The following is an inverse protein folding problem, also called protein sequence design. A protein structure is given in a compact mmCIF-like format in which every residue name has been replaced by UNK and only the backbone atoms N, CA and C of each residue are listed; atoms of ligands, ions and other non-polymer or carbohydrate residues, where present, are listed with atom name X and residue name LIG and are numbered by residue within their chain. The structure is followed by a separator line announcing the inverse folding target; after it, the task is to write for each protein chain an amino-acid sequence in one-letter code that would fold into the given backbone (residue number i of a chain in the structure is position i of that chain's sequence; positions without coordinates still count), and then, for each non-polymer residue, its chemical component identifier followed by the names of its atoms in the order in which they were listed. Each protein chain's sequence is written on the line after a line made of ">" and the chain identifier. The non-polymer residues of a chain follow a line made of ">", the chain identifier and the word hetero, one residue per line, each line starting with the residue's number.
data_IF_510603486739
#
_entry.id   IF_510603486739
#
_cell.length_a   1.000
_cell.length_b   1.000
_cell.length_c   1.000
_cell.angle_alpha   90.00
_cell.angle_beta   90.00
_cell.angle_gamma   90.00
#
_symmetry.space_group_name_H-M   'P 1'
#
loop_
_entity.id
_entity.type
_entity.pdbx_description
1 polymer ?
#
# COMPACT_ATOMS: atom_id res chain seq x y z
N UNK A 1 14.48 0.56 9.88
CA UNK A 1 13.36 1.07 9.51
C UNK A 1 13.08 2.81 9.12
N UNK A 2 12.97 3.41 8.59
CA UNK A 2 12.71 4.95 8.02
C UNK A 2 11.34 4.98 8.99
N UNK A 3 11.16 5.46 10.16
CA UNK A 3 10.17 5.50 11.12
C UNK A 3 9.76 6.99 10.47
N UNK A 4 8.30 6.58 10.30
CA UNK A 4 7.08 7.71 9.28
C UNK A 4 6.73 8.65 9.93
N UNK A 5 7.08 8.02 11.52
CA UNK A 5 5.64 8.65 12.64
C UNK A 5 6.94 9.74 13.58
N UNK A 6 6.37 10.95 13.52
CA UNK A 6 7.51 12.18 14.65
C UNK A 6 7.32 11.49 15.79
N UNK A 7 8.36 12.47 16.51
CA UNK A 7 8.63 11.92 17.93
C UNK A 7 7.32 12.01 18.29
N UNK A 8 6.70 13.51 18.25
CA UNK A 8 5.33 13.46 18.94
C UNK A 8 4.03 12.60 19.18
N UNK A 9 4.14 11.89 17.82
CA UNK A 9 3.35 11.40 17.84
C UNK A 9 3.27 9.76 18.21
N UNK A 10 4.54 9.62 18.51
CA UNK A 10 5.08 8.55 19.38
C UNK A 10 4.89 8.35 20.68
N UNK A 11 5.49 10.11 21.32
CA UNK A 11 4.92 10.34 22.91
C UNK A 11 3.35 10.13 22.85
N UNK A 12 2.21 10.64 22.00
CA UNK A 12 0.71 10.50 22.16
C UNK A 12 0.38 9.06 22.16
N UNK A 13 0.96 8.43 21.22
CA UNK A 13 0.26 7.04 21.48
C UNK A 13 0.81 6.46 22.66
N UNK A 14 2.27 6.60 23.04
CA UNK A 14 2.82 5.65 24.17
C UNK A 14 1.80 6.53 25.80
N UNK A 15 1.61 7.82 25.43
CA UNK A 15 0.89 8.13 26.32
C UNK A 15 -0.23 7.57 26.80
N UNK A 16 -1.30 7.60 25.64
CA UNK A 16 -2.58 6.86 25.86
C UNK A 16 -2.65 4.95 25.96
N UNK A 17 -1.97 4.57 25.34
CA UNK A 17 -1.70 3.26 25.52
C UNK A 17 -1.43 3.09 26.68
N UNK A 18 -0.55 3.85 27.73
CA UNK A 18 -0.58 3.75 28.63
C UNK A 18 -1.94 3.74 30.24
N UNK A 19 -2.71 4.85 29.55
CA UNK A 19 -3.59 4.72 30.07
C UNK A 19 -5.33 3.86 29.80
N UNK A 20 -4.99 3.52 28.45
CA UNK A 20 -6.55 2.61 28.41
C UNK A 20 -6.05 1.08 28.85
N UNK A 21 -7.48 1.28 30.14
CA UNK A 21 -7.17 0.14 31.08
C UNK A 21 -7.80 -1.52 30.10
N UNK A 22 -8.00 -1.37 29.08
CA UNK A 22 -8.93 -2.41 28.86
C UNK A 22 -7.55 -3.07 27.70
N UNK A 23 -7.79 -4.25 28.34
CA UNK A 23 -5.95 -5.17 27.36
C UNK A 23 -6.75 -5.87 25.76
N UNK A 24 -7.67 -6.40 25.67
CA UNK A 24 -8.49 -7.09 24.16
C UNK A 24 -7.93 -5.31 23.45
N UNK A 25 -8.27 -4.48 23.72
CA UNK A 25 -8.52 -3.05 22.88
C UNK A 25 -7.09 -2.70 22.99
N UNK A 26 -6.10 -2.97 23.64
CA UNK A 26 -4.59 -2.99 23.68
C UNK A 26 -4.10 -3.34 22.82
N UNK A 27 -4.34 -5.37 22.67
CA UNK A 27 -4.19 -6.34 21.72
C UNK A 27 -4.34 -5.54 20.25
N UNK A 28 -5.64 -5.49 20.37
CA UNK A 28 -6.36 -4.72 18.75
C UNK A 28 -5.30 -3.69 18.50
N UNK A 29 -4.93 -3.06 18.92
CA UNK A 29 -4.26 -1.68 18.99
C UNK A 29 -2.70 -1.99 18.34
N UNK A 30 -2.41 -2.49 18.76
CA UNK A 30 -0.69 -3.09 18.93
C UNK A 30 -0.59 -3.64 17.63
N UNK A 31 -1.83 -4.75 17.17
CA UNK A 31 -2.12 -5.25 15.54
C UNK A 31 -2.06 -3.92 14.56
N UNK A 32 -2.78 -3.26 14.95
CA UNK A 32 -3.12 -2.06 14.35
C UNK A 32 -2.15 -1.02 14.07
N UNK A 33 -1.73 -0.84 15.44
CA UNK A 33 -0.07 -0.29 14.93
C UNK A 33 0.30 -0.85 14.03
N UNK A 34 0.53 -1.89 13.72
CA UNK A 34 1.30 -2.77 12.90
C UNK A 34 0.80 -1.92 10.85
N UNK A 35 0.09 -2.19 11.14
CA UNK A 35 -0.67 -1.56 9.68
C UNK A 35 -1.22 0.12 9.35
N UNK A 36 -1.65 0.20 10.38
CA UNK A 36 -2.25 2.01 10.64
C UNK A 36 -1.59 2.22 12.12
N UNK A 37 -0.53 3.23 11.55
CA UNK A 37 -0.33 3.71 13.11
C UNK A 37 -1.28 5.13 13.54
N UNK A 38 -1.75 5.79 12.52
CA UNK A 38 -2.57 6.53 13.01
C UNK A 38 -4.38 6.30 13.94
N UNK A 39 -4.90 5.31 12.57
CA UNK A 39 -6.00 4.44 13.35
C UNK A 39 -5.31 4.14 14.55
N UNK A 40 -4.28 3.33 14.87
CA UNK A 40 -3.99 2.90 16.36
C UNK A 40 -3.28 4.03 17.44
N UNK A 41 -3.32 5.05 17.08
CA UNK A 41 -3.49 6.70 18.03
C UNK A 41 -5.21 6.75 18.07
N UNK A 42 -5.60 6.76 17.39
CA UNK A 42 -6.94 7.16 17.82
C UNK A 42 -7.89 6.77 18.36
N UNK A 43 -7.60 5.25 18.53
CA UNK A 43 -8.47 3.97 18.94
C UNK A 43 -7.96 3.51 20.39
N UNK A 44 -6.22 3.87 20.89
CA UNK A 44 -6.19 4.06 22.25
C UNK A 44 -6.50 5.70 22.74
N UNK A 45 -6.48 6.23 21.95
CA UNK A 45 -7.33 7.78 22.08
C UNK A 45 -8.63 7.47 23.09
N UNK A 46 -10.00 6.58 21.98
CA UNK A 46 -10.72 6.55 22.49
C UNK A 46 -11.35 5.85 23.80
N UNK A 47 -10.33 4.89 23.82
CA UNK A 47 -9.93 3.95 24.65
C UNK A 47 -9.77 4.73 25.93
N UNK A 48 -9.58 5.58 26.22
CA UNK A 48 -9.35 6.33 27.48
C UNK A 48 -10.67 7.28 27.61
N UNK A 49 -10.91 8.23 26.84
CA UNK A 49 -12.49 8.60 26.49
C UNK A 49 -14.17 7.91 26.94
N UNK A 50 -13.95 6.80 26.08
CA UNK A 50 -15.21 6.08 26.37
C UNK A 50 -15.82 5.36 27.27
N UNK A 51 -17.09 5.50 27.26
CA UNK A 51 -17.44 4.41 28.27
C UNK A 51 -17.92 2.99 28.35
N UNK A 52 -18.16 1.65 29.06
CA UNK A 52 -17.96 0.58 28.56
C UNK A 52 -18.97 0.19 27.91
N UNK A 53 -19.96 0.43 27.26
CA UNK A 53 -20.90 0.11 26.03
C UNK A 53 -20.15 0.58 24.63
N UNK A 54 -19.46 1.93 24.75
CA UNK A 54 -19.01 2.42 24.01
C UNK A 54 -17.47 1.73 23.58
N UNK A 55 -16.74 1.32 24.85
CA UNK A 55 -15.57 0.47 24.30
C UNK A 55 -15.94 -0.68 23.94
N UNK A 56 -17.13 -1.82 24.20
CA UNK A 56 -17.79 -2.46 23.31
C UNK A 56 -17.32 -2.64 21.67
N UNK A 57 -18.49 -1.40 21.32
CA UNK A 57 -18.28 -1.20 20.28
C UNK A 57 -16.92 -0.69 19.75
N UNK A 58 -15.73 -0.21 19.98
CA UNK A 58 -14.78 0.45 19.67
C UNK A 58 -14.08 -0.73 19.30
N UNK A 59 -13.74 -2.21 20.12
CA UNK A 59 -13.30 -2.98 19.98
C UNK A 59 -13.78 -4.02 18.84
N UNK A 60 -14.98 -3.92 18.11
CA UNK A 60 -15.59 -4.58 17.32
C UNK A 60 -15.30 -3.63 16.02
N UNK A 61 -14.95 -2.20 16.22
CA UNK A 61 -14.93 -1.26 15.00
C UNK A 61 -13.67 -2.04 14.92
N UNK A 62 -12.67 -1.75 16.05
CA UNK A 62 -11.47 -2.04 15.70
C UNK A 62 -10.93 -3.61 15.03
N UNK A 63 -11.53 -4.44 15.04
CA UNK A 63 -11.43 -5.66 14.67
C UNK A 63 -12.13 -5.68 12.72
N UNK A 64 -12.91 -5.48 12.96
CA UNK A 64 -13.36 -4.64 11.23
C UNK A 64 -12.39 -3.67 10.76
N UNK A 65 -12.18 -2.86 11.45
CA UNK A 65 -11.00 -2.18 10.38
C UNK A 65 -9.71 -2.85 10.45
N UNK A 66 -8.64 -3.26 10.94
CA UNK A 66 -7.98 -4.69 11.31
C UNK A 66 -8.14 -5.21 9.19
N UNK A 67 -9.60 -6.03 9.96
CA UNK A 67 -9.88 -6.80 8.77
C UNK A 67 -9.57 -5.38 6.99
N UNK A 68 -10.60 -4.77 6.96
CA UNK A 68 -11.11 -3.46 6.03
C UNK A 68 -9.53 -3.52 5.65
N UNK A 69 -8.47 -2.78 6.07
CA UNK A 69 -7.19 -2.39 5.66
C UNK A 69 -6.20 -3.36 5.35
N UNK A 70 -6.49 -5.09 5.38
CA UNK A 70 -5.78 -6.28 5.17
C UNK A 70 -6.59 -6.51 3.89
N UNK A 71 -7.74 -6.42 3.52
CA UNK A 71 -8.53 -6.98 2.41
C UNK A 71 -8.42 -5.97 1.20
N UNK A 72 -7.18 -6.15 0.73
CA UNK A 72 -7.00 -5.12 -0.91
C UNK A 72 -8.06 -4.88 -1.39
N UNK A 73 -8.06 -4.24 -2.28
CA UNK A 73 -9.07 -4.09 -3.48
C UNK A 73 -9.16 -4.48 -4.42
N UNK A 74 -9.80 -5.42 -5.69
CA UNK A 74 -10.11 -6.13 -6.42
C UNK A 74 -11.32 -5.44 -7.16
N UNK A 75 -11.51 -5.20 -8.32
CA UNK A 75 -11.96 -4.55 -9.10
C UNK A 75 -11.98 -5.87 -10.36
N UNK A 76 -13.26 -6.77 -10.44
CA UNK A 76 -13.45 -7.42 -11.92
C UNK A 76 -14.85 -6.90 -12.35
N UNK A 77 -14.13 -7.00 -13.46
CA UNK A 77 -15.84 -6.04 -14.39
C UNK A 77 -16.11 -7.62 -15.47
N UNK A 78 -17.54 -8.02 -15.23
CA UNK A 78 -18.08 -8.50 -16.14
C UNK A 78 -18.71 -8.26 -17.59
N UNK A 79 -17.77 -8.56 -18.13
CA UNK A 79 -18.28 -7.74 -20.02
C UNK A 79 -19.11 -8.59 -19.88
N UNK A 80 -19.73 -9.50 -19.63
CA UNK A 80 -20.84 -10.04 -20.12
C UNK A 80 -22.10 -9.16 -19.70
N UNK A 81 -22.13 -8.61 -18.95
CA UNK A 81 -23.40 -7.18 -18.47
C UNK A 81 -23.21 -6.12 -19.19
N UNK A 82 -22.25 -5.94 -20.24
CA UNK A 82 -22.41 -4.99 -20.79
C UNK A 82 -22.60 -4.87 -22.07
N UNK A 83 -23.74 -5.17 -22.43
CA UNK A 83 -24.52 -4.99 -23.52
C UNK A 83 -24.53 -3.90 -24.75
N UNK A 84 -24.04 -2.87 -24.44
CA UNK A 84 -23.30 -1.52 -25.39
C UNK A 84 -21.81 -2.10 -25.83
N UNK A 85 -21.64 -2.39 -26.74
CA UNK A 85 -20.09 -2.68 -27.93
C UNK A 85 -19.15 -1.57 -26.89
N UNK A 86 -20.07 -0.50 -27.52
CA UNK A 86 -18.90 0.80 -27.90
C UNK A 86 -18.14 1.44 -26.18
N UNK A 87 -19.07 1.00 -25.08
CA UNK A 87 -18.82 1.11 -24.28
C UNK A 87 -17.39 -0.13 -23.21
N UNK A 88 -17.53 -1.05 -23.87
CA UNK A 88 -16.66 -2.12 -23.87
C UNK A 88 -14.87 -1.48 -24.14
N UNK A 89 -14.35 -0.93 -24.40
CA UNK A 89 -13.01 -0.26 -24.71
C UNK A 89 -13.31 0.39 -24.04
N UNK A 90 -14.31 1.55 -23.35
CA UNK A 90 -14.03 3.44 -22.64
C UNK A 90 -14.32 1.80 -20.81
N UNK A 91 -14.88 0.67 -20.89
CA UNK A 91 -14.49 0.28 -19.94
C UNK A 91 -13.33 -0.21 -19.17
N UNK A 92 -12.35 -0.96 -20.25
CA UNK A 92 -11.12 -1.43 -20.26
C UNK A 92 -10.06 0.10 -20.19
N UNK A 93 -10.24 0.92 -20.37
CA UNK A 93 -9.66 2.28 -20.43
C UNK A 93 -9.62 2.17 -18.69
N UNK A 94 -11.03 2.20 -18.41
CA UNK A 94 -11.33 2.93 -17.02
C UNK A 94 -10.86 2.13 -15.56
N UNK A 95 -10.88 0.42 -16.30
CA UNK A 95 -10.12 -0.42 -15.66
C UNK A 95 -8.58 -0.13 -15.17
N UNK A 96 -7.83 0.01 -16.64
CA UNK A 96 -6.56 0.65 -16.62
C UNK A 96 -6.51 1.46 -15.83
N UNK A 97 -6.84 2.69 -15.75
CA UNK A 97 -6.72 3.91 -15.00
C UNK A 97 -6.67 3.31 -13.58
N UNK A 98 -8.01 2.65 -13.13
CA UNK A 98 -8.42 2.17 -11.81
C UNK A 98 -7.12 1.21 -10.84
N UNK A 99 -6.22 0.34 -11.61
CA UNK A 99 -5.16 -0.16 -11.39
C UNK A 99 -4.07 0.49 -11.61
N UNK A 100 -3.89 1.67 -12.04
CA UNK A 100 -2.79 2.65 -11.99
C UNK A 100 -2.88 3.28 -10.68
N UNK A 101 -4.36 3.27 -10.25
CA UNK A 101 -4.53 3.67 -8.91
C UNK A 101 -4.06 3.31 -8.00
N UNK A 102 -4.90 2.16 -7.50
CA UNK A 102 -4.51 0.62 -6.79
C UNK A 102 -2.78 0.31 -7.14
N UNK A 103 -2.29 0.20 -7.83
CA UNK A 103 -1.16 -0.66 -8.24
C UNK A 103 0.24 0.18 -7.74
N UNK A 104 -0.04 1.22 -8.78
CA UNK A 104 0.96 2.45 -8.89
C UNK A 104 1.14 3.65 -7.80
N UNK A 105 0.02 4.13 -7.76
CA UNK A 105 0.16 5.12 -7.00
C UNK A 105 -0.35 5.07 -5.48
N UNK A 106 -1.07 3.07 -5.02
CA UNK A 106 -0.99 3.18 -3.53
C UNK A 106 -0.47 2.85 -3.20
N UNK A 107 0.03 3.71 -1.36
CA UNK A 107 1.03 3.65 -0.63
C UNK A 107 0.13 3.02 0.53
N UNK A 108 0.75 1.75 1.24
CA UNK A 108 0.18 1.37 2.48
C UNK A 108 0.35 2.79 3.86
N UNK A 109 -0.88 3.50 3.51
CA UNK A 109 -0.81 3.92 5.01
C UNK A 109 0.27 5.06 5.63
N UNK A 110 0.37 6.27 4.84
CA UNK A 110 1.22 7.10 5.90
C UNK A 110 -0.30 8.54 6.23
N UNK A 111 -0.01 8.89 7.21
CA UNK A 111 -1.29 10.30 7.31
C UNK A 111 -1.54 10.78 6.21
N UNK A 112 -0.98 11.45 5.29
CA UNK A 112 -0.98 12.08 4.27
C UNK A 112 -1.53 11.21 3.05
N UNK A 113 -1.50 9.81 2.82
CA UNK A 113 -2.02 9.59 2.04
C UNK A 113 -2.93 8.56 2.33
N UNK A 114 -4.06 8.31 3.76
CA UNK A 114 -5.17 7.58 4.25
C UNK A 114 -6.24 8.31 2.61
N UNK A 115 -6.11 10.15 2.25
CA UNK A 115 -6.83 10.28 1.41
C UNK A 115 -6.80 9.77 0.47
N UNK A 116 -6.15 8.92 0.28
CA UNK A 116 -5.93 7.90 -1.20
C UNK A 116 -6.70 7.20 -1.03
N UNK A 117 -6.27 5.64 -0.21
CA UNK A 117 -7.66 4.91 0.17
C UNK A 117 -9.16 4.96 0.26
N UNK A 118 -9.30 6.18 0.49
CA UNK A 118 -10.86 6.42 0.38
C UNK A 118 -11.36 7.14 -1.22
N UNK A 119 -9.99 7.28 -1.77
CA UNK A 119 -10.81 7.46 -3.27
C UNK A 119 -10.57 6.51 -4.00
N UNK A 120 -9.45 5.15 -3.72
CA UNK A 120 -9.87 3.80 -4.58
C UNK A 120 -11.00 3.03 -3.96
N UNK A 121 -11.82 2.89 -2.99
CA UNK A 121 -12.97 2.93 -2.62
C UNK A 121 -14.30 3.44 -3.23
N UNK A 122 -13.65 4.56 -3.24
CA UNK A 122 -14.96 5.70 -3.53
C UNK A 122 -15.04 5.21 -5.29
N UNK A 123 -13.99 5.31 -6.11
CA UNK A 123 -14.30 4.96 -7.70
C UNK A 123 -14.17 2.97 -7.80
N UNK A 124 -13.56 2.58 -6.88
CA UNK A 124 -14.27 1.48 -7.50
C UNK A 124 -15.79 1.17 -6.75
N UNK A 125 -16.22 1.55 -5.83
CA UNK A 125 -17.88 2.26 -5.26
C UNK A 125 -18.60 2.55 -6.45
N UNK A 126 -18.19 3.80 -7.06
CA UNK A 126 -18.58 4.59 -8.57
C UNK A 126 -18.86 3.54 -9.91
N UNK A 127 -17.51 2.73 -10.08
CA UNK A 127 -17.71 2.02 -11.05
C UNK A 127 -18.75 1.33 -11.39
N UNK A 128 -18.95 0.46 -10.06
CA UNK A 128 -19.60 -0.44 -9.51
C UNK A 128 -21.34 -0.10 -10.19
N UNK A 129 -21.26 0.99 -9.49
CA UNK A 129 -22.69 1.90 -9.66
C UNK A 129 -22.72 2.20 -11.11
N UNK A 130 -22.09 2.48 -11.61
CA UNK A 130 -21.68 3.26 -13.30
C UNK A 130 -22.31 1.78 -13.85
N UNK A 131 -21.07 0.71 -13.75
CA UNK A 131 -21.89 0.01 -14.89
C UNK A 131 -22.94 -1.18 -14.76
N UNK A 132 -23.26 -1.68 -13.15
CA UNK A 132 -24.37 -2.71 -12.38
C UNK A 132 -25.95 -1.76 -12.23
N UNK A 133 -25.92 -0.62 -12.48
CA UNK A 133 -27.33 -0.12 -12.32
C UNK A 133 -28.45 -0.04 -13.65
N UNK A 134 -29.25 -0.11 -13.29
CA UNK A 134 -30.27 0.03 -14.39
C UNK A 134 -30.32 1.85 -14.92
N UNK A 135 -29.73 1.83 -16.38
CA UNK A 135 -29.84 3.46 -16.29
C UNK A 135 -29.68 3.30 -17.80
N UNK A 136 -30.26 4.34 -18.81
CA UNK A 136 -29.60 4.50 -20.02
C UNK A 136 -28.76 4.70 -20.62
N UNK A 137 -27.89 3.70 -21.61
CA UNK A 137 -26.95 3.71 -21.98
C UNK A 137 -26.15 4.94 -22.09
N UNK A 138 -26.60 5.60 -22.92
CA UNK A 138 -26.56 7.06 -22.85
C UNK A 138 -25.44 7.66 -22.23
N UNK A 139 -26.63 7.61 -20.57
CA UNK A 139 -26.43 8.02 -19.62
C UNK A 139 -24.92 7.56 -18.99
N UNK A 140 -25.09 6.07 -19.21
CA UNK A 140 -23.92 5.46 -18.51
C UNK A 140 -22.66 5.43 -19.20
N UNK A 141 -22.40 5.93 -20.47
CA UNK A 141 -21.47 6.37 -21.75
C UNK A 141 -20.85 7.66 -20.59
N UNK A 142 -22.07 8.98 -20.76
CA UNK A 142 -21.34 9.67 -20.09
C UNK A 142 -21.04 9.87 -18.84
N UNK A 143 -21.02 9.09 -17.69
CA UNK A 143 -20.71 8.48 -16.75
C UNK A 143 -19.46 7.77 -16.29
N UNK A 144 -19.42 6.90 -17.47
CA UNK A 144 -17.86 6.42 -17.67
C UNK A 144 -16.63 7.40 -18.36
N UNK A 145 -17.06 8.06 -19.07
CA UNK A 145 -16.36 9.37 -19.74
C UNK A 145 -15.30 10.23 -18.54
N UNK A 146 -16.97 10.40 -17.84
CA UNK A 146 -16.25 11.43 -16.51
C UNK A 146 -15.46 11.02 -15.22
N UNK A 147 -16.12 9.38 -15.00
CA UNK A 147 -15.14 8.86 -13.86
C UNK A 147 -13.77 8.61 -14.80
N UNK A 148 -13.30 8.20 -16.20
CA UNK A 148 -12.17 8.13 -16.14
C UNK A 148 -11.60 9.29 -16.35
N UNK A 149 -12.03 10.77 -16.53
CA UNK A 149 -11.55 11.86 -17.07
C UNK A 149 -11.12 12.07 -15.27
N UNK A 150 -11.94 12.03 -14.63
CA UNK A 150 -11.46 12.54 -12.65
C UNK A 150 -10.28 11.75 -12.52
N UNK A 151 -10.64 9.88 -12.94
CA UNK A 151 -9.58 9.14 -12.32
C UNK A 151 -7.70 9.55 -12.77
N UNK A 152 -8.12 9.66 -14.46
CA UNK A 152 -7.37 10.40 -14.76
C UNK A 152 -6.29 11.48 -14.59
N UNK A 153 -7.13 12.75 -14.35
CA UNK A 153 -6.75 14.29 -13.51
C UNK A 153 -6.15 13.58 -12.07
N UNK A 154 -6.50 12.68 -11.28
CA UNK A 154 -6.08 12.42 -9.83
C UNK A 154 -5.21 11.76 -10.14
N UNK A 155 -5.01 10.77 -11.06
CA UNK A 155 -3.54 9.67 -11.19
C UNK A 155 -2.64 10.97 -11.44
N UNK A 156 -2.62 12.00 -12.49
CA UNK A 156 -1.50 12.69 -12.89
C UNK A 156 -1.05 13.42 -11.69
N UNK A 157 -2.13 14.38 -11.09
CA UNK A 157 -1.80 15.10 -9.91
C UNK A 157 -1.09 14.09 -8.75
N UNK A 158 -1.16 13.08 -8.39
CA UNK A 158 -0.74 12.11 -7.76
C UNK A 158 0.90 11.81 -8.01
N UNK A 159 0.82 11.54 -9.50
CA UNK A 159 1.95 11.30 -10.03
C UNK A 159 3.31 12.84 -9.97
N UNK A 160 2.49 14.06 -9.78
CA UNK A 160 3.45 15.09 -9.92
C UNK A 160 3.56 15.51 -8.44
N UNK A 161 3.05 14.64 -7.31
CA UNK A 161 2.99 15.23 -6.05
C UNK A 161 4.00 14.35 -5.54
N UNK A 162 4.24 12.98 -6.36
CA UNK A 162 5.65 12.37 -5.86
C UNK A 162 7.05 12.62 -7.08
N UNK A 163 6.92 12.83 -8.14
CA UNK A 163 8.01 13.71 -8.81
C UNK A 163 8.74 14.84 -8.33
N UNK A 164 7.71 15.62 -7.85
CA UNK A 164 8.47 17.03 -6.66
C UNK A 164 8.51 17.09 -5.68
N UNK A 165 8.14 15.60 -4.61
CA UNK A 165 8.84 15.20 -3.69
C UNK A 165 10.31 15.49 -3.36
N UNK A 166 10.50 16.32 -2.49
CA UNK A 166 12.34 16.44 -2.03
C UNK A 166 12.72 15.60 -1.10
N UNK A 167 11.42 14.60 -0.57
CA UNK A 167 11.68 14.36 0.88
C UNK A 167 12.37 12.95 0.40
N UNK A 168 13.79 12.79 0.44
CA UNK A 168 14.61 12.35 0.84
C UNK A 168 14.52 11.23 2.16
N UNK A 169 13.77 10.10 2.42
CA UNK A 169 13.84 9.11 3.65
C UNK A 169 15.26 9.04 4.65
N UNK A 170 16.17 9.16 3.48
CA UNK A 170 17.26 9.61 4.70
C UNK A 170 17.84 10.86 4.67
N UNK A 171 17.64 11.70 4.49
CA UNK A 171 18.00 13.22 4.40
C UNK A 171 19.66 13.15 4.14
N UNK A 172 20.11 12.56 2.64
CA UNK A 172 21.36 13.01 1.99
C UNK A 172 20.85 14.04 0.91
N UNK A 173 21.92 14.29 0.49
CA UNK A 173 22.13 15.51 0.22
C UNK A 173 22.59 15.27 -1.71
N UNK A 174 23.63 14.05 -1.78
CA UNK A 174 23.66 13.77 -3.31
C UNK A 174 22.79 12.08 -3.65
N UNK A 175 22.66 12.27 -5.26
CA UNK A 175 21.91 10.97 -5.77
C UNK A 175 22.50 9.92 -5.66
N UNK A 176 23.91 10.26 -5.35
CA UNK A 176 24.92 8.82 -5.16
C UNK A 176 24.50 7.89 -3.71
N UNK A 177 24.71 9.13 -2.76
CA UNK A 177 24.26 8.44 -1.24
C UNK A 177 22.80 8.23 -1.20
N UNK A 178 21.74 8.82 -2.08
CA UNK A 178 20.53 8.15 -2.11
C UNK A 178 20.45 6.86 -2.67
N UNK A 179 20.68 6.89 -3.94
CA UNK A 179 20.90 5.53 -4.17
C UNK A 179 21.80 4.50 -3.71
N UNK A 180 22.55 4.71 -2.68
CA UNK A 180 23.21 3.84 -2.44
C UNK A 180 22.42 3.59 -1.09
N UNK A 181 21.76 4.47 0.09
CA UNK A 181 20.76 4.14 0.58
C UNK A 181 19.83 3.04 0.42
N UNK A 182 19.27 3.69 -0.59
CA UNK A 182 17.71 2.94 -1.10
C UNK A 182 18.49 1.16 -1.06
N UNK A 183 19.35 1.52 -2.07
CA UNK A 183 19.99 -0.37 -2.86
C UNK A 183 20.36 -1.08 -1.83
N UNK A 184 21.04 -1.03 -0.75
CA UNK A 184 21.13 -1.24 0.48
C UNK A 184 19.85 -1.26 1.37
N UNK A 185 18.77 -0.82 1.70
CA UNK A 185 17.56 -0.66 1.96
C UNK A 185 16.71 -1.95 1.47
N UNK A 186 16.69 -1.45 0.10
CA UNK A 186 15.82 -2.74 -0.89
C UNK A 186 16.41 -4.73 -0.84
N UNK A 187 18.05 -4.01 -1.19
CA UNK A 187 18.15 -5.84 -0.79
C UNK A 187 18.26 -6.27 0.20
N UNK A 188 18.70 -5.91 1.66
CA UNK A 188 18.42 -6.02 2.98
C UNK A 188 16.73 -6.79 2.81
N UNK A 189 15.52 -5.91 2.22
CA UNK A 189 14.08 -6.62 2.12
C UNK A 189 14.17 -7.67 1.65
N UNK A 190 14.74 -8.05 0.47
CA UNK A 190 14.64 -9.03 -0.81
C UNK A 190 15.23 -10.20 0.09
N UNK A 191 16.09 -10.30 0.45
CA UNK A 191 17.12 -10.89 1.41
C UNK A 191 16.46 -11.87 2.33
N UNK A 192 15.88 -10.73 3.06
CA UNK A 192 14.71 -11.32 4.22
C UNK A 192 13.70 -11.87 3.95
N UNK A 193 12.77 -11.85 2.95
CA UNK A 193 11.67 -11.89 2.31
C UNK A 193 12.27 -13.45 1.50
N UNK A 194 13.11 -13.91 1.16
CA UNK A 194 13.68 -14.94 0.84
C UNK A 194 13.83 -15.63 1.56
N UNK A 195 14.53 -15.69 2.71
CA UNK A 195 14.28 -16.31 3.88
C UNK A 195 13.53 -16.62 4.69
N UNK A 196 12.32 -16.02 4.23
CA UNK A 196 10.80 -16.00 5.18
C UNK A 196 10.39 -17.45 4.95
N UNK A 197 10.14 -18.22 6.02
CA UNK A 197 9.40 -19.58 5.44
C UNK A 197 7.87 -19.35 5.10
N UNK A 198 7.42 -18.10 5.62
CA UNK A 198 5.57 -17.60 5.32
C UNK A 198 5.87 -17.20 3.97
N UNK A 199 6.85 -16.55 2.98
CA UNK A 199 6.64 -16.13 1.96
C UNK A 199 6.43 -17.00 1.06
N UNK A 200 5.41 -16.55 -0.20
CA UNK A 200 5.07 -17.16 -0.92
C UNK A 200 6.34 -18.44 -1.95
N UNK A 201 6.03 -19.42 -1.61
CA UNK A 201 7.55 -19.61 -2.96
C UNK A 201 6.96 -19.47 -4.45
N UNK A 202 6.07 -19.37 -4.86
CA UNK A 202 5.34 -18.71 -6.64
C UNK A 202 6.04 -17.49 -6.44
N UNK A 203 6.18 -16.40 -5.52
CA UNK A 203 7.05 -15.45 -5.77
C UNK A 203 8.07 -15.24 -5.72
N UNK A 204 8.93 -16.40 -4.98
CA UNK A 204 10.54 -16.50 -4.67
C UNK A 204 11.34 -15.85 -6.40
N UNK A 205 11.24 -16.29 -7.58
CA UNK A 205 11.62 -16.43 -8.16
C UNK A 205 11.74 -14.75 -9.03
N UNK A 206 10.42 -14.20 -8.57
CA UNK A 206 10.27 -12.59 -8.79
C UNK A 206 11.20 -12.34 -8.29
N UNK A 207 11.35 -12.47 -6.77
CA UNK A 207 12.52 -11.82 -5.92
C UNK A 207 13.47 -11.77 -6.25
N UNK A 208 14.18 -12.78 -6.78
CA UNK A 208 15.34 -13.34 -7.22
C UNK A 208 15.80 -12.65 -8.55
N UNK A 209 14.96 -12.40 -9.52
CA UNK A 209 15.27 -11.82 -10.53
C UNK A 209 15.14 -10.07 -10.21
N UNK A 210 14.60 -9.73 -9.36
CA UNK A 210 14.31 -7.92 -9.02
C UNK A 210 15.54 -8.23 -8.13
N UNK A 211 15.95 -8.76 -7.40
CA UNK A 211 17.16 -8.95 -6.39
C UNK A 211 18.49 -8.18 -7.43
N UNK A 212 18.79 -9.23 -8.73
CA UNK A 212 19.67 -9.38 -10.07
C UNK A 212 19.45 -7.78 -10.22
N UNK A 213 18.40 -7.42 -11.12
CA UNK A 213 18.17 -6.17 -11.90
C UNK A 213 18.42 -4.85 -10.85
N UNK A 214 18.35 -5.02 -9.48
CA UNK A 214 18.76 -4.17 -8.44
C UNK A 214 20.36 -4.06 -8.48
N UNK A 215 20.96 -5.25 -8.43
CA UNK A 215 22.87 -5.40 -8.41
C UNK A 215 22.92 -4.51 -9.53
N UNK A 216 22.84 -4.39 -11.12
CA UNK A 216 23.10 -4.78 -12.23
C UNK A 216 22.72 -2.82 -12.29
N UNK A 217 21.99 -2.11 -11.10
CA UNK A 217 21.69 -0.49 -11.38
C UNK A 217 22.94 0.39 -10.47
N UNK A 218 24.01 0.73 -11.54
CA UNK A 218 24.95 1.21 -10.79
C UNK A 218 24.94 2.32 -9.73
N UNK A 219 25.27 2.66 -8.46
CA UNK A 219 24.72 3.63 -7.60
C UNK A 219 25.33 5.35 -8.34
N UNK A 220 26.32 5.29 -8.72
CA UNK A 220 27.02 6.39 -9.56
C UNK A 220 25.82 6.74 -10.80
N UNK A 221 25.13 6.06 -10.97
CA UNK A 221 24.34 6.63 -12.47
C UNK A 221 23.42 7.85 -12.09
N UNK A 222 23.88 9.09 -12.90
CA UNK A 222 23.08 10.26 -12.63
C UNK A 222 21.61 10.37 -13.16
N UNK A 223 21.39 9.36 -14.48
CA UNK A 223 19.65 9.22 -15.05
C UNK A 223 18.92 8.36 -14.18
N UNK A 224 19.37 7.52 -13.16
CA UNK A 224 18.35 6.76 -12.75
C UNK A 224 18.41 7.27 -10.97
N UNK A 225 17.08 7.40 -10.39
CA UNK A 225 17.06 7.52 -8.73
C UNK A 225 16.22 6.63 -8.65
N UNK A 226 16.95 5.46 -7.93
CA UNK A 226 16.39 3.92 -6.92
C UNK A 226 15.60 4.21 -6.20
N UNK A 227 14.96 5.71 -5.42
CA UNK A 227 13.73 6.60 -5.03
C UNK A 227 12.85 5.73 -5.59
N UNK A 228 12.68 5.86 -6.57
CA UNK A 228 11.48 5.26 -7.45
C UNK A 228 10.44 4.07 -7.58
N UNK A 229 11.56 3.11 -6.62
CA UNK A 229 10.84 1.61 -5.65
C UNK A 229 10.14 1.76 -4.17
N UNK A 230 11.05 3.19 -3.93
CA UNK A 230 10.71 3.59 -2.38
C UNK A 230 9.26 3.14 -1.63
N UNK A 231 8.13 3.11 -2.57
CA UNK A 231 6.89 3.20 -1.87
C UNK A 231 6.90 1.85 -1.51
N UNK A 232 6.88 1.12 -2.20
CA UNK A 232 6.63 -0.59 -2.68
C UNK A 232 7.33 -1.30 -1.24
N UNK A 233 8.87 -1.15 -1.64
CA UNK A 233 9.35 -1.27 -0.13
C UNK A 233 9.45 -1.16 1.13
N UNK A 234 8.74 0.36 0.98
CA UNK A 234 8.45 0.77 2.44
C UNK A 234 6.80 0.01 3.10
N UNK A 235 5.95 0.28 2.01
CA UNK A 235 4.61 -0.36 2.19
C UNK A 235 4.31 -1.80 3.09
N UNK A 236 5.26 -2.75 2.13
CA UNK A 236 5.89 -4.37 2.52
C UNK A 236 6.82 -4.49 3.21
N UNK A 237 7.87 -3.56 3.27
CA UNK A 237 9.11 -3.73 4.04
C UNK A 237 8.64 -3.48 5.88
N UNK A 238 8.42 -2.93 6.00
CA UNK A 238 7.73 -3.04 7.71
C UNK A 238 6.73 -4.45 8.07
N UNK A 239 6.47 -5.38 7.25
CA UNK A 239 5.84 -6.53 7.47
C UNK A 239 7.26 -7.28 7.42
N UNK A 240 8.11 -7.37 8.34
CA UNK A 240 9.56 -8.50 8.49
C UNK A 240 9.16 -9.38 9.69
N UNK A 241 9.43 -10.36 9.37
CA UNK A 241 9.76 -11.27 10.41
C UNK A 241 10.30 -11.03 12.16
N UNK A 242 11.37 -10.29 12.14
CA UNK A 242 11.80 -9.76 12.93
C UNK A 242 10.87 -8.49 13.79
N UNK A 243 9.95 -7.79 13.27
CA UNK A 243 8.60 -7.27 13.69
C UNK A 243 8.14 -8.19 14.71
N UNK A 244 7.79 -9.43 13.84
CA UNK A 244 6.24 -10.33 14.54
C UNK A 244 6.89 -10.74 16.20
N UNK A 245 8.03 -10.70 16.04
CA UNK A 245 8.84 -11.39 17.48
C UNK A 245 8.46 -10.22 18.28
N UNK A 246 8.23 -9.56 18.33
CA UNK A 246 7.71 -8.20 19.17
C UNK A 246 6.47 -8.15 19.79
N UNK A 247 5.35 -9.09 19.55
CA UNK A 247 3.97 -9.62 19.64
C UNK A 247 4.42 -10.56 20.39
N UNK A 248 3.16 -9.99 21.50
CA UNK A 248 2.96 -11.01 22.38
C UNK A 248 2.17 -13.02 21.89
N UNK A 249 2.97 -13.57 22.05
CA UNK A 249 2.46 -15.31 21.51
C UNK A 249 0.90 -15.46 21.25
N UNK A 250 0.06 -14.90 21.72
CA UNK A 250 -1.52 -14.23 20.83
C UNK A 250 -1.43 -13.73 19.88
N UNK A 251 -0.66 -12.44 19.66
CA UNK A 251 -0.53 -11.31 18.41
C UNK A 251 0.24 -12.38 17.60
N UNK A 252 1.22 -12.73 17.85
CA UNK A 252 2.59 -13.59 16.96
C UNK A 252 1.79 -14.21 15.82
N UNK A 253 0.74 -15.32 16.06
CA UNK A 253 -0.38 -16.31 14.96
C UNK A 253 -1.23 -14.82 14.34
N UNK A 254 -1.83 -13.91 14.50
CA UNK A 254 -2.44 -12.85 14.31
C UNK A 254 -1.37 -11.92 13.51
N UNK A 255 -0.60 -11.58 13.32
CA UNK A 255 0.62 -10.50 12.92
C UNK A 255 1.16 -11.65 11.63
N UNK A 256 1.47 -13.19 11.64
CA UNK A 256 1.58 -13.85 11.11
C UNK A 256 0.47 -14.06 10.01
N UNK A 257 -0.80 -14.09 10.03
CA UNK A 257 -2.17 -14.54 9.00
C UNK A 257 -1.83 -13.20 8.41
N UNK A 258 -1.99 -11.98 8.70
CA UNK A 258 -2.35 -10.55 8.29
C UNK A 258 -0.84 -10.91 7.25
N UNK A 259 0.52 -11.05 7.62
CA UNK A 259 1.68 -10.88 6.72
C UNK A 259 1.58 -12.02 5.59
N UNK A 260 0.86 -13.25 5.89
CA UNK A 260 0.25 -14.10 4.73
C UNK A 260 -0.75 -13.61 3.56
N UNK A 261 -1.79 -13.05 4.52
CA UNK A 261 -2.30 -12.48 3.34
C UNK A 261 -2.43 -11.44 2.59
N UNK A 262 -1.18 -10.52 3.04
CA UNK A 262 -0.51 -9.08 1.89
C UNK A 262 0.26 -9.38 1.32
N UNK A 263 1.54 -11.01 1.52
CA UNK A 263 2.13 -11.42 0.57
C UNK A 263 1.44 -12.36 -0.76
N UNK A 264 0.48 -13.25 -0.05
CA UNK A 264 -0.17 -13.85 -1.18
C UNK A 264 -1.58 -12.81 -1.77
N UNK A 265 -1.33 -11.37 -1.83
CA UNK A 265 -2.52 -11.23 -2.46
C UNK A 265 -2.25 -10.55 -3.70
N UNK A 266 -3.26 -10.84 -4.42
CA UNK A 266 -3.52 -10.19 -6.16
C UNK A 266 -2.69 -8.95 -6.12
N UNK A 267 -2.78 -7.54 -5.40
CA UNK A 267 -2.30 -6.42 -5.22
C UNK A 267 -0.94 -6.68 -4.74
N UNK A 268 0.15 -7.71 -3.70
CA UNK A 268 1.25 -7.22 -3.30
C UNK A 268 2.28 -8.20 -4.83
N UNK A 269 1.46 -9.11 -5.79
CA UNK A 269 2.06 -9.76 -6.61
C UNK A 269 1.74 -8.79 -8.49
N UNK A 270 0.98 -7.85 -8.35
CA UNK A 270 0.63 -7.55 -9.31
C UNK A 270 1.95 -5.77 -9.35
N UNK A 271 1.87 -5.72 -8.17
CA UNK A 271 2.80 -4.29 -7.66
C UNK A 271 3.93 -4.61 -7.81
N UNK A 272 4.50 -6.24 -7.21
CA UNK A 272 5.75 -6.79 -7.08
C UNK A 272 5.99 -6.71 -9.13
N UNK A 273 5.08 -7.24 -9.42
CA UNK A 273 5.29 -7.19 -11.66
C UNK A 273 5.90 -6.20 -11.74
N UNK A 274 4.63 -4.91 -11.29
CA UNK A 274 5.02 -3.81 -11.87
C UNK A 274 6.82 -2.75 -11.93
N UNK A 275 7.02 -2.84 -10.45
CA UNK A 275 8.10 -2.83 -10.12
C UNK A 275 9.25 -3.18 -10.40
N UNK A 276 9.16 -4.68 -10.32
CA UNK A 276 10.09 -5.59 -10.95
C UNK A 276 10.37 -4.80 -13.15
N UNK A 277 9.16 -5.36 -13.69
CA UNK A 277 9.29 -4.38 -15.12
C UNK A 277 9.99 -3.21 -14.85
N UNK A 278 9.34 -2.19 -14.04
CA UNK A 278 9.94 -0.55 -14.32
C UNK A 278 11.86 -0.95 -14.00
N UNK A 279 12.00 -1.46 -12.86
CA UNK A 279 13.65 -2.11 -12.46
C UNK A 279 14.35 -2.51 -14.12
N UNK A 280 13.58 -3.53 -14.39
CA UNK A 280 14.02 -4.00 -16.29
C UNK A 280 14.17 -2.93 -17.20
N UNK A 281 13.21 -2.24 -17.08
CA UNK A 281 13.14 -0.69 -17.91
C UNK A 281 14.61 -0.16 -17.52
N UNK A 282 14.48 0.09 -16.51
CA UNK A 282 15.97 1.10 -16.26
C UNK A 282 16.87 0.78 -16.22
N UNK A 283 17.62 -1.05 -16.23
CA UNK A 283 18.60 -1.49 -16.48
C UNK A 283 18.83 -1.47 -18.07
N UNK A 284 17.80 -1.65 -18.65
CA UNK A 284 17.59 -1.69 -20.38
C UNK A 284 18.28 -0.36 -20.82
N UNK A 285 18.12 0.65 -20.15
CA UNK A 285 17.96 2.38 -20.53
C UNK A 285 19.63 2.28 -20.32
N UNK A 286 20.44 1.36 -19.29
CA UNK A 286 21.64 1.59 -19.21
C UNK A 286 22.30 0.93 -20.64
N UNK A 287 21.87 -0.02 -21.24
CA UNK A 287 22.23 -0.41 -22.42
C UNK A 287 22.78 0.17 -23.25
N UNK A 288 21.62 1.43 -23.74
CA UNK A 288 20.59 1.99 -24.48
C UNK A 288 21.80 3.17 -24.44
N UNK A 289 22.40 3.51 -23.94
CA UNK A 289 23.45 5.25 -23.50
C UNK A 289 24.62 4.48 -24.16
#
# INVERSE_FOLDING_TARGET
>A
MIKTETIQEEEDFLYYWKLCSQSEIKDLTEILRYISFYDAILTVKHCTEFNKEELFQLEKQTKKKIFDLIVLPKLEILESEITNPDLIPLVAELQKEWEKTVYIFSNLYKAQEVLLLGKEKEYTLAINRVLYSEMPESRRKTLILRLLQDMKQQNKSSYQLFYYSKQNPWAVSSLKEENSEAKKFFLSLVEEWQLDSDFSQENKPLLKEFQVCLEEIPVNHEKIRLLGFFGFFNDYGRFTTKNQLNFSKSNQTRVRFIRQTLFRSHHFQKRMENVLTSCKNSVQSLKDL
#
